data_IF_326002002971
#
_entry.id   IF_326002002971
#
_cell.length_a   1.000
_cell.length_b   1.000
_cell.length_c   1.000
_cell.angle_alpha   90.00
_cell.angle_beta   90.00
_cell.angle_gamma   90.00
#
_symmetry.space_group_name_H-M   'P 1'
#
loop_
_entity.id
_entity.type
_entity.pdbx_description
1 polymer ?
#
# COMPACT_ATOMS: atom_id res chain seq x y z
N UNK A 1 3.99 -20.36 -28.07
CA UNK A 1 5.79 -20.26 -28.04
C UNK A 1 5.93 -19.98 -26.47
N UNK A 2 6.52 -20.72 -25.95
CA UNK A 2 6.74 -20.73 -24.82
C UNK A 2 7.59 -19.89 -23.79
N UNK A 3 6.86 -18.63 -23.21
CA UNK A 3 7.29 -17.63 -22.72
C UNK A 3 7.45 -17.90 -21.36
N UNK A 4 9.04 -18.63 -21.19
CA UNK A 4 9.73 -18.98 -19.66
C UNK A 4 10.15 -17.80 -19.24
N UNK A 5 8.97 -17.20 -18.38
CA UNK A 5 9.59 -16.55 -16.96
C UNK A 5 10.46 -17.28 -16.04
N UNK A 6 11.02 -16.63 -15.61
CA UNK A 6 12.01 -17.57 -14.60
C UNK A 6 11.80 -17.98 -13.63
N UNK A 7 10.26 -17.93 -13.25
CA UNK A 7 9.51 -17.74 -11.89
C UNK A 7 8.74 -18.45 -11.65
N UNK A 8 7.94 -19.66 -13.20
CA UNK A 8 6.88 -20.50 -13.25
C UNK A 8 7.85 -22.00 -12.62
N UNK A 9 8.73 -21.97 -12.67
CA UNK A 9 9.52 -23.64 -12.59
C UNK A 9 9.90 -23.81 -10.81
N UNK A 10 10.37 -22.26 -10.34
CA UNK A 10 9.72 -22.15 -8.91
C UNK A 10 8.97 -22.26 -8.22
N UNK A 11 8.00 -22.41 -8.68
CA UNK A 11 6.58 -21.57 -8.03
C UNK A 11 6.59 -20.42 -7.35
N UNK A 12 7.19 -19.32 -7.76
CA UNK A 12 7.80 -17.97 -7.43
C UNK A 12 6.62 -17.00 -7.85
N UNK A 13 5.86 -17.25 -9.08
CA UNK A 13 5.44 -16.37 -10.01
C UNK A 13 3.95 -16.65 -8.94
N UNK A 14 3.21 -15.31 -8.72
CA UNK A 14 2.10 -14.96 -8.56
C UNK A 14 0.93 -14.75 -9.61
N UNK A 15 -0.16 -16.46 -9.39
CA UNK A 15 -0.75 -15.91 -10.74
C UNK A 15 -1.75 -14.57 -11.01
N UNK A 16 -1.28 -13.95 -11.94
CA UNK A 16 -2.32 -13.10 -12.72
C UNK A 16 -3.71 -13.46 -13.09
N UNK A 17 -4.44 -12.65 -12.12
CA UNK A 17 -6.28 -13.18 -12.85
C UNK A 17 -7.06 -12.48 -13.07
N UNK A 18 -5.94 -11.10 -12.80
CA UNK A 18 -6.99 -9.46 -13.50
C UNK A 18 -6.28 -8.93 -14.34
N UNK A 19 -6.85 -8.16 -15.27
CA UNK A 19 -6.20 -7.21 -15.80
C UNK A 19 -7.54 -5.71 -16.24
N UNK A 20 -6.64 -4.55 -15.56
CA UNK A 20 -7.62 -3.47 -14.80
C UNK A 20 -6.95 -2.13 -15.65
N UNK A 21 -7.07 -1.51 -16.76
CA UNK A 21 -7.01 -0.38 -17.31
C UNK A 21 -8.41 0.51 -16.78
N UNK A 22 -8.46 1.95 -15.94
CA UNK A 22 -9.34 2.60 -15.84
C UNK A 22 -9.40 3.77 -16.89
N UNK A 23 -8.46 3.66 -17.75
CA UNK A 23 -8.21 4.77 -19.13
C UNK A 23 -8.61 4.16 -20.00
N UNK A 24 -9.61 3.68 -20.98
CA UNK A 24 -9.93 3.09 -21.86
C UNK A 24 -9.34 4.15 -23.43
N UNK A 25 -8.25 4.64 -23.22
CA UNK A 25 -7.34 5.06 -24.39
C UNK A 25 -6.23 4.32 -24.98
N UNK A 26 -6.20 4.84 -26.17
CA UNK A 26 -5.53 4.49 -27.37
C UNK A 26 -3.53 4.76 -27.25
N UNK A 27 -2.88 3.25 -27.19
CA UNK A 27 -1.77 2.99 -27.16
C UNK A 27 -0.55 4.29 -26.74
N UNK A 28 -0.18 3.96 -25.36
CA UNK A 28 0.97 4.80 -25.49
C UNK A 28 2.25 4.15 -25.48
N UNK A 29 2.42 5.58 -26.59
CA UNK A 29 3.84 4.93 -27.22
C UNK A 29 4.65 5.60 -26.81
N UNK A 30 5.60 4.98 -25.97
CA UNK A 30 6.97 5.74 -24.99
C UNK A 30 7.94 5.26 -25.73
N UNK A 31 9.13 6.10 -25.42
CA UNK A 31 10.63 5.91 -25.76
C UNK A 31 11.04 4.88 -24.95
N UNK A 32 11.30 3.58 -25.48
CA UNK A 32 11.92 2.93 -24.41
C UNK A 32 13.26 2.81 -23.98
N UNK A 33 14.04 4.15 -24.19
CA UNK A 33 15.18 4.05 -23.76
C UNK A 33 15.43 4.58 -22.43
N UNK A 34 14.17 5.57 -22.12
CA UNK A 34 14.29 6.53 -20.99
C UNK A 34 14.83 5.61 -19.90
N UNK A 35 14.59 4.47 -19.17
CA UNK A 35 14.52 3.97 -18.75
C UNK A 35 14.94 2.40 -18.95
N UNK A 36 16.05 2.31 -20.01
CA UNK A 36 17.07 1.38 -20.47
C UNK A 36 17.98 1.12 -19.03
N UNK A 37 18.54 1.74 -18.12
CA UNK A 37 19.15 1.34 -17.13
C UNK A 37 18.04 0.16 -16.24
N UNK A 38 17.36 -0.09 -15.75
CA UNK A 38 16.13 -0.97 -15.74
C UNK A 38 15.97 -1.75 -16.37
N UNK A 39 16.53 -2.24 -17.68
CA UNK A 39 16.57 -3.46 -18.85
C UNK A 39 17.72 -4.25 -18.59
N UNK A 40 17.65 -4.84 -17.61
CA UNK A 40 19.09 -5.93 -17.26
C UNK A 40 18.11 -6.72 -15.92
N UNK A 41 18.80 -8.22 -16.40
CA UNK A 41 18.73 -9.08 -16.39
C UNK A 41 19.56 -9.73 -15.07
N UNK A 42 18.79 -9.78 -14.07
CA UNK A 42 19.77 -9.81 -12.50
C UNK A 42 21.25 -9.83 -12.52
N UNK A 43 21.57 -8.13 -12.98
CA UNK A 43 22.66 -7.32 -12.77
C UNK A 43 22.51 -6.42 -13.27
N UNK A 44 21.06 -5.86 -12.50
CA UNK A 44 21.40 -4.37 -11.95
C UNK A 44 22.32 -3.73 -11.11
N UNK A 45 22.26 -2.26 -11.25
CA UNK A 45 23.44 -1.88 -10.46
C UNK A 45 23.74 -1.98 -9.23
N UNK A 46 23.11 -2.72 -8.57
CA UNK A 46 23.25 -3.54 -7.19
C UNK A 46 24.60 -4.60 -8.02
N UNK A 47 25.35 -5.15 -6.17
CA UNK A 47 26.34 -6.10 -6.25
C UNK A 47 25.51 -7.40 -6.82
N UNK A 48 26.04 -8.50 -7.12
CA UNK A 48 25.72 -10.10 -7.27
C UNK A 48 24.85 -10.35 -5.76
N UNK A 49 23.30 -10.43 -5.84
CA UNK A 49 22.61 -10.74 -4.73
C UNK A 49 21.96 -9.73 -4.54
N UNK A 50 21.73 -8.01 -5.04
CA UNK A 50 21.12 -7.48 -5.04
C UNK A 50 19.77 -7.58 -5.36
N UNK A 51 19.46 -8.72 -6.22
CA UNK A 51 17.73 -8.95 -6.50
C UNK A 51 17.74 -10.41 -6.30
N UNK A 52 18.11 -11.44 -5.53
CA UNK A 52 17.90 -12.36 -4.71
C UNK A 52 16.33 -12.67 -4.72
N UNK A 53 15.81 -12.21 -3.84
CA UNK A 53 14.72 -11.89 -3.26
C UNK A 53 13.69 -11.99 -4.28
N UNK A 54 13.72 -11.79 -5.55
CA UNK A 54 12.51 -11.05 -6.76
C UNK A 54 13.29 -11.73 -8.38
N UNK A 55 11.66 -12.00 -8.96
CA UNK A 55 11.94 -12.25 -10.18
C UNK A 55 11.56 -10.70 -10.14
N UNK A 56 11.86 -10.87 -12.23
CA UNK A 56 12.09 -9.85 -13.28
C UNK A 56 10.45 -9.81 -13.54
N UNK A 57 9.42 -9.15 -13.78
CA UNK A 57 7.90 -9.26 -14.54
C UNK A 57 8.10 -8.40 -15.56
N UNK A 58 7.69 -8.71 -16.87
CA UNK A 58 7.96 -8.01 -18.59
C UNK A 58 6.33 -7.96 -18.67
N UNK A 59 5.51 -6.55 -18.05
CA UNK A 59 4.41 -6.83 -18.83
C UNK A 59 3.73 -7.10 -20.08
N UNK A 60 4.58 -6.46 -20.85
CA UNK A 60 4.71 -7.35 -22.54
C UNK A 60 4.77 -8.46 -22.94
N UNK A 61 5.37 -9.08 -22.15
CA UNK A 61 5.87 -10.48 -22.40
C UNK A 61 4.59 -11.13 -22.13
N UNK A 62 3.83 -11.32 -20.84
CA UNK A 62 2.89 -11.21 -20.43
C UNK A 62 1.30 -11.18 -21.29
N UNK A 63 1.74 -10.17 -22.37
CA UNK A 63 0.70 -9.88 -22.52
C UNK A 63 -0.38 -8.93 -21.75
N UNK A 64 0.00 -7.87 -20.99
CA UNK A 64 -0.52 -6.83 -20.32
C UNK A 64 -0.57 -5.83 -20.45
N UNK A 65 -1.72 -4.70 -20.43
CA UNK A 65 -1.48 -3.15 -20.66
C UNK A 65 -0.95 -2.93 -19.86
N UNK A 66 0.37 -1.69 -19.93
CA UNK A 66 1.13 -1.30 -18.94
C UNK A 66 1.55 0.08 -19.36
N UNK A 67 0.49 1.06 -18.98
CA UNK A 67 0.62 2.79 -19.03
C UNK A 67 1.37 3.14 -18.10
N UNK A 68 2.79 2.62 -18.47
CA UNK A 68 4.28 3.18 -17.48
C UNK A 68 5.20 2.75 -18.15
N UNK A 69 5.66 4.41 -18.40
CA UNK A 69 7.62 4.31 -18.71
C UNK A 69 7.89 3.10 -18.21
N UNK A 70 7.87 2.50 -16.81
CA UNK A 70 8.41 1.44 -16.71
C UNK A 70 8.93 -0.14 -17.24
N UNK A 71 10.04 -0.42 -17.80
CA UNK A 71 9.90 -1.42 -18.91
C UNK A 71 8.91 -2.71 -18.29
N UNK A 72 9.54 -2.76 -16.62
CA UNK A 72 9.28 -4.21 -15.77
C UNK A 72 8.93 -4.01 -14.64
N UNK A 73 8.69 -5.04 -14.04
CA UNK A 73 7.99 -4.59 -12.30
C UNK A 73 9.09 -5.95 -11.52
N UNK A 74 8.73 -5.87 -10.25
CA UNK A 74 9.44 -7.21 -9.64
C UNK A 74 8.43 -7.49 -9.14
N UNK A 75 8.93 -9.03 -8.79
CA UNK A 75 7.91 -9.63 -7.16
C UNK A 75 8.63 -10.36 -6.90
N UNK A 76 8.17 -10.09 -5.22
CA UNK A 76 9.16 -10.63 -4.52
C UNK A 76 8.85 -12.22 -4.61
N UNK A 77 9.77 -13.24 -4.14
CA UNK A 77 9.64 -14.70 -4.43
C UNK A 77 9.31 -15.05 -2.91
N UNK A 78 9.45 -14.58 -2.22
CA UNK A 78 8.50 -14.77 -0.79
C UNK A 78 7.11 -15.04 -0.35
N UNK A 79 5.92 -14.45 -1.52
CA UNK A 79 4.77 -14.13 -1.21
C UNK A 79 4.23 -15.22 -0.54
N UNK A 80 4.30 -16.60 -0.70
CA UNK A 80 3.91 -17.58 0.32
C UNK A 80 4.05 -17.20 1.56
N UNK A 81 5.00 -16.81 2.22
CA UNK A 81 5.75 -17.01 3.55
C UNK A 81 4.78 -15.44 3.90
N UNK A 82 4.84 -14.39 3.10
CA UNK A 82 3.87 -13.39 3.42
C UNK A 82 2.67 -13.57 3.27
N UNK A 83 1.94 -14.38 2.97
CA UNK A 83 0.33 -14.56 3.00
C UNK A 83 0.32 -15.77 4.26
N UNK A 84 0.92 -16.78 4.63
CA UNK A 84 1.09 -17.40 5.60
C UNK A 84 1.33 -16.55 6.97
N UNK A 85 2.36 -15.10 7.27
CA UNK A 85 2.09 -14.74 8.14
C UNK A 85 1.16 -13.93 8.03
N UNK A 86 0.74 -13.16 7.33
CA UNK A 86 -0.73 -12.75 7.20
C UNK A 86 -1.76 -13.03 7.88
N UNK A 87 -2.49 -14.38 6.96
CA UNK A 87 -3.29 -15.17 7.88
C UNK A 87 -3.05 -15.40 8.88
N UNK A 88 -1.77 -15.89 9.66
CA UNK A 88 -1.65 -15.91 11.38
C UNK A 88 -1.73 -14.78 11.84
N UNK A 89 -1.89 -13.69 11.53
CA UNK A 89 -2.09 -12.42 11.83
C UNK A 89 -3.63 -11.95 12.39
N UNK A 90 -4.45 -12.26 11.31
CA UNK A 90 -5.40 -12.15 10.86
C UNK A 90 -6.39 -13.19 12.14
N UNK A 91 -5.89 -14.31 11.94
CA UNK A 91 -6.67 -15.47 12.88
C UNK A 91 -6.59 -15.31 14.23
N UNK A 92 -5.11 -14.46 14.55
CA UNK A 92 -5.07 -13.96 16.04
C UNK A 92 -5.82 -12.60 16.28
N UNK A 93 -6.10 -11.88 15.76
CA UNK A 93 -6.85 -10.46 15.53
C UNK A 93 -8.16 -11.41 15.91
N UNK A 94 -9.13 -12.95 14.80
CA UNK A 94 -10.31 -12.96 15.49
C UNK A 94 -10.32 -13.81 16.74
N UNK A 95 -9.46 -14.03 17.02
CA UNK A 95 -9.25 -14.81 18.13
C UNK A 95 -9.32 -14.07 19.60
N UNK A 96 -8.31 -12.71 19.43
CA UNK A 96 -8.26 -11.95 20.24
C UNK A 96 -9.58 -11.05 20.37
N UNK A 97 -10.41 -10.85 19.17
CA UNK A 97 -11.62 -10.15 18.77
C UNK A 97 -12.98 -11.20 19.86
N UNK A 98 -12.84 -12.12 19.52
CA UNK A 98 -14.16 -13.41 20.07
C UNK A 98 -13.99 -13.72 21.72
N UNK A 99 -12.64 -13.08 22.40
CA UNK A 99 -12.42 -13.32 23.66
C UNK A 99 -13.13 -12.71 24.60
N UNK A 100 -12.57 -11.31 24.06
CA UNK A 100 -12.56 -9.76 24.88
C UNK A 100 -13.38 -8.82 23.83
N UNK A 101 -14.75 -8.90 24.34
CA UNK A 101 -15.75 -7.84 22.48
C UNK A 101 -15.74 -6.67 23.18
N UNK A 102 -15.40 -6.13 24.26
CA UNK A 102 -15.88 -4.83 24.88
C UNK A 102 -14.50 -3.71 24.74
N UNK A 103 -13.30 -4.17 23.77
CA UNK A 103 -12.12 -3.65 24.03
C UNK A 103 -10.88 -3.29 22.06
N UNK A 104 -11.61 -4.25 21.38
CA UNK A 104 -11.02 -4.98 20.39
C UNK A 104 -10.93 -3.74 19.61
N UNK A 105 -11.37 -2.30 19.83
CA UNK A 105 -11.77 -1.75 18.56
C UNK A 105 -12.95 -2.56 17.22
N UNK A 106 -13.04 -1.21 16.18
CA UNK A 106 -13.86 -1.79 15.65
C UNK A 106 -13.07 -2.46 14.38
N UNK A 107 -13.72 -3.69 14.03
CA UNK A 107 -13.41 -3.87 12.68
C UNK A 107 -14.70 -3.62 11.27
N UNK A 108 -14.09 -3.93 10.15
CA UNK A 108 -14.67 -3.50 9.00
C UNK A 108 -16.22 -4.31 9.00
N UNK A 109 -17.56 -3.88 9.08
CA UNK A 109 -18.97 -4.58 8.86
C UNK A 109 -18.86 -5.36 8.11
N UNK A 110 -18.37 -5.83 7.37
CA UNK A 110 -17.92 -7.31 6.49
C UNK A 110 -17.53 -8.15 7.43
N UNK A 111 -16.80 -8.11 8.28
CA UNK A 111 -16.03 -9.02 8.96
C UNK A 111 -16.50 -9.01 10.41
N UNK A 112 -17.79 -8.41 10.58
CA UNK A 112 -18.06 -8.38 12.15
C UNK A 112 -19.23 -9.69 11.95
N UNK A 113 -19.94 -9.78 10.49
CA UNK A 113 -20.94 -10.95 10.58
C UNK A 113 -20.03 -12.31 10.14
N UNK A 114 -20.03 -13.29 11.28
CA UNK A 114 -19.78 -14.45 11.76
C UNK A 114 -20.72 -15.63 10.74
N UNK A 115 -21.47 -15.26 9.87
CA UNK A 115 -22.16 -16.55 8.83
C UNK A 115 -22.23 -16.25 7.67
N UNK A 116 -21.32 -15.25 7.31
CA UNK A 116 -21.76 -14.93 5.59
C UNK A 116 -20.42 -15.68 4.97
N UNK A 117 -20.92 -15.61 3.37
CA UNK A 117 -20.06 -15.75 2.35
C UNK A 117 -19.70 -14.14 2.22
N UNK A 118 -20.32 -13.19 2.74
CA UNK A 118 -19.08 -11.45 2.95
C UNK A 118 -18.31 -11.47 3.54
N UNK A 119 -18.08 -12.01 4.78
CA UNK A 119 -17.39 -12.31 5.50
C UNK A 119 -15.89 -12.97 4.94
N UNK A 120 -16.41 -13.93 4.21
CA UNK A 120 -15.61 -14.92 3.64
C UNK A 120 -14.65 -14.46 2.31
N UNK A 121 -15.31 -14.01 1.64
CA UNK A 121 -14.58 -12.79 0.33
C UNK A 121 -14.20 -11.55 0.70
N UNK A 122 -14.14 -10.96 2.25
CA UNK A 122 -13.63 -9.95 2.71
C UNK A 122 -12.28 -10.03 3.09
N UNK A 123 -12.01 -11.39 3.86
CA UNK A 123 -10.86 -12.24 4.15
C UNK A 123 -9.94 -12.42 2.96
N UNK A 124 -10.68 -12.95 2.20
CA UNK A 124 -9.44 -13.32 1.02
C UNK A 124 -8.93 -11.48 0.64
N UNK A 125 -9.72 -11.24 0.29
CA UNK A 125 -9.68 -9.60 0.05
C UNK A 125 -8.93 -9.03 0.09
N UNK A 126 -8.52 -8.83 1.47
CA UNK A 126 -8.05 -8.20 2.50
C UNK A 126 -6.46 -9.22 2.40
N UNK A 127 -6.50 -10.15 2.77
CA UNK A 127 -5.28 -11.16 2.70
C UNK A 127 -4.76 -11.06 1.33
N UNK A 128 -5.03 -11.42 -0.02
CA UNK A 128 -4.55 -11.26 -1.40
C UNK A 128 -4.02 -9.40 -1.31
N UNK A 129 -4.96 -8.45 -1.07
CA UNK A 129 -4.12 -6.89 -0.83
C UNK A 129 -2.93 -7.17 -0.40
N UNK A 130 -2.88 -7.21 0.77
CA UNK A 130 -1.96 -7.13 1.54
C UNK A 130 -0.64 -7.83 1.28
N UNK A 131 -1.00 -9.07 0.79
CA UNK A 131 0.24 -10.14 0.07
C UNK A 131 0.75 -9.76 -1.28
N UNK A 132 0.12 -9.16 -1.59
CA UNK A 132 0.58 -8.78 -2.78
C UNK A 132 0.89 -6.63 -3.23
N UNK A 133 0.52 -6.29 -1.93
CA UNK A 133 1.32 -4.75 -1.63
C UNK A 133 2.51 -4.80 -1.40
N UNK A 134 2.94 -6.11 -0.64
CA UNK A 134 3.83 -6.23 -0.07
C UNK A 134 4.80 -6.88 -1.22
N UNK A 135 4.13 -8.08 -2.33
CA UNK A 135 5.21 -8.68 -2.99
C UNK A 135 5.68 -7.56 -3.82
N UNK A 136 4.77 -6.83 -4.63
CA UNK A 136 5.34 -5.94 -5.71
C UNK A 136 5.46 -4.65 -5.44
N UNK A 137 5.62 -4.06 -4.13
CA UNK A 137 6.12 -2.86 -4.10
C UNK A 137 7.26 -3.00 -2.84
N UNK A 138 6.95 -4.19 -2.29
CA UNK A 138 8.64 -4.38 -1.87
C UNK A 138 9.35 -5.56 -2.06
N UNK A 139 9.69 -6.04 -3.24
CA UNK A 139 10.06 -7.05 -4.29
C UNK A 139 11.28 -7.50 -3.44
N UNK A 140 12.62 -5.97 -3.13
CA UNK A 140 13.87 -6.81 -1.93
C UNK A 140 13.67 -7.33 -1.03
N UNK A 141 12.68 -7.54 -0.46
CA UNK A 141 12.50 -8.36 0.96
C UNK A 141 12.65 -9.28 1.22
N UNK A 142 13.62 -9.56 2.42
CA UNK A 142 13.40 -11.08 2.99
C UNK A 142 12.84 -11.90 3.24
N UNK A 143 12.78 -13.25 3.58
CA UNK A 143 11.35 -13.69 3.46
C UNK A 143 10.19 -13.11 4.92
N UNK A 144 11.34 -13.39 5.61
CA UNK A 144 10.51 -13.13 7.15
C UNK A 144 10.39 -11.12 6.92
N UNK A 145 11.20 -10.67 6.50
CA UNK A 145 10.59 -9.01 6.24
C UNK A 145 9.43 -9.10 5.80
N UNK A 146 9.50 -9.51 4.17
CA UNK A 146 7.94 -9.71 2.82
C UNK A 146 6.85 -10.11 4.07
N UNK A 147 6.80 -11.16 5.31
CA UNK A 147 5.76 -11.19 6.26
C UNK A 147 5.32 -10.06 7.13
N UNK A 148 6.63 -9.57 7.29
CA UNK A 148 6.09 -8.06 8.62
C UNK A 148 6.09 -7.27 7.56
N UNK A 149 5.72 -7.38 6.49
CA UNK A 149 5.22 -6.12 5.82
C UNK A 149 3.97 -6.35 4.93
N UNK A 150 3.65 -7.53 5.08
CA UNK A 150 2.72 -7.99 4.36
C UNK A 150 1.22 -7.82 5.69
N UNK A 151 1.88 -8.03 6.98
CA UNK A 151 1.44 -8.00 8.44
C UNK A 151 1.37 -6.85 8.07
N UNK A 152 2.10 -5.61 8.39
CA UNK A 152 1.78 -4.21 8.19
C UNK A 152 0.94 -3.96 7.10
N UNK A 153 0.75 -4.51 5.95
CA UNK A 153 -0.34 -4.05 4.88
C UNK A 153 -1.68 -3.90 5.33
N UNK A 154 -1.71 -5.32 5.85
CA UNK A 154 -2.93 -6.19 6.44
C UNK A 154 -3.51 -4.60 7.67
N UNK A 155 -2.82 -4.35 8.27
CA UNK A 155 -3.40 -3.36 9.90
C UNK A 155 -3.71 -2.02 9.02
N UNK A 156 -2.90 -1.53 8.33
CA UNK A 156 -3.20 -0.18 7.02
C UNK A 156 -4.45 -0.52 6.58
N UNK A 157 -5.09 -1.72 5.98
CA UNK A 157 -6.10 -2.02 5.07
C UNK A 157 -7.55 -2.44 6.12
N UNK A 158 -7.04 -2.82 7.19
CA UNK A 158 -8.60 -3.18 8.13
C UNK A 158 -8.88 -1.66 8.71
N UNK A 159 -7.53 -0.74 9.12
CA UNK A 159 -7.67 0.77 8.99
C UNK A 159 -8.63 1.11 8.30
N UNK A 160 -8.02 1.55 6.96
CA UNK A 160 -8.80 2.25 6.06
C UNK A 160 -10.11 1.81 5.61
N UNK A 161 -10.70 0.75 5.97
CA UNK A 161 -11.83 0.28 5.63
C UNK A 161 -12.68 0.76 6.62
N UNK A 162 -12.16 1.09 7.84
CA UNK A 162 -13.28 1.77 9.02
C UNK A 162 -13.15 2.96 8.99
N UNK A 163 -11.98 4.51 8.53
CA UNK A 163 -12.12 4.81 9.11
C UNK A 163 -12.78 6.03 7.99
N UNK A 164 -12.99 5.57 6.48
CA UNK A 164 -13.71 6.12 5.65
C UNK A 164 -15.72 5.70 5.55
N UNK A 165 -15.60 5.41 6.59
CA UNK A 165 -17.32 5.38 7.18
C UNK A 165 -17.73 5.88 8.02
N UNK A 166 -19.27 6.42 7.18
CA UNK A 166 -20.12 7.55 7.72
C UNK A 166 -20.43 7.46 9.76
N UNK A 167 -20.09 6.00 9.42
CA UNK A 167 -20.80 5.00 11.05
C UNK A 167 -19.31 5.09 11.84
N UNK A 168 -18.58 5.58 11.96
CA UNK A 168 -17.06 5.88 12.45
C UNK A 168 -17.33 7.02 13.34
N UNK A 169 -18.11 6.67 14.53
CA UNK A 169 -18.46 7.71 15.65
C UNK A 169 -17.04 7.34 16.91
N UNK A 170 -15.96 7.98 16.41
CA UNK A 170 -14.69 8.07 17.17
C UNK A 170 -14.16 6.76 17.94
N UNK A 171 -14.53 5.69 16.99
CA UNK A 171 -14.15 4.60 17.84
C UNK A 171 -12.58 4.72 17.79
N UNK A 172 -12.04 3.52 18.67
CA UNK A 172 -10.70 2.73 18.41
C UNK A 172 -10.81 1.73 16.81
N UNK A 173 -10.11 1.83 16.13
CA UNK A 173 -9.93 0.28 15.10
C UNK A 173 -9.40 -0.59 16.04
N UNK A 174 -9.40 -1.68 14.78
CA UNK A 174 -8.73 -2.73 15.67
C UNK A 174 -7.14 -2.87 15.62
N UNK A 175 -6.52 -1.97 14.77
CA UNK A 175 -5.26 -1.32 14.17
C UNK A 175 -5.32 -0.47 15.42
N UNK A 176 -6.09 0.47 15.59
CA UNK A 176 -5.82 1.83 16.96
C UNK A 176 -5.43 0.46 18.00
N UNK A 177 -6.06 -0.19 18.69
CA UNK A 177 -6.13 -1.14 20.16
C UNK A 177 -5.19 -1.83 19.59
N UNK A 178 -4.21 -2.18 18.67
CA UNK A 178 -2.99 -3.22 18.49
C UNK A 178 -2.25 -2.01 18.67
N UNK A 179 -2.05 -0.96 17.88
CA UNK A 179 -1.13 -0.22 18.32
C UNK A 179 -0.72 1.13 19.68
N UNK A 180 -1.77 1.05 20.27
CA UNK A 180 -2.10 1.23 21.70
C UNK A 180 -1.07 0.65 22.72
N UNK A 181 -0.49 -0.66 22.38
CA UNK A 181 0.31 -1.11 23.16
C UNK A 181 1.87 -1.74 22.78
N UNK A 182 2.20 -0.56 21.15
CA UNK A 182 3.15 -0.45 20.58
C UNK A 182 3.86 1.03 22.14
N UNK A 183 3.09 1.92 22.42
CA UNK A 183 3.32 3.22 23.49
C UNK A 183 2.13 3.27 24.62
N UNK A 184 2.52 2.10 25.31
CA UNK A 184 1.49 1.85 26.51
C UNK A 184 1.20 2.96 27.51
N UNK A 185 0.34 3.59 27.15
CA UNK A 185 0.08 4.82 28.00
C UNK A 185 0.22 3.79 29.41
N UNK A 186 0.21 4.47 30.74
CA UNK A 186 0.29 4.55 32.05
C UNK A 186 -1.24 4.29 32.67
N UNK A 187 -1.47 3.18 33.42
CA UNK A 187 -2.34 2.78 33.33
C UNK A 187 -3.34 1.38 32.42
N UNK A 188 -2.69 1.47 31.14
CA UNK A 188 -3.33 0.58 31.00
C UNK A 188 -3.43 -1.19 30.57
N UNK A 189 -4.24 -1.99 31.09
CA UNK A 189 -4.13 -3.11 31.22
C UNK A 189 -3.06 -3.89 30.45
N UNK A 190 -2.12 -4.61 30.71
CA UNK A 190 -1.19 -5.06 29.77
C UNK A 190 -1.24 -6.43 29.29
N UNK A 191 -2.29 -7.24 29.98
CA UNK A 191 -2.29 -8.99 29.32
C UNK A 191 -3.21 -8.97 28.14
N UNK A 192 -3.54 -7.98 27.30
CA UNK A 192 -4.86 -8.79 26.54
C UNK A 192 -4.54 -8.57 25.22
N UNK A 193 -3.38 -8.37 25.23
CA UNK A 193 -3.13 -8.61 23.80
C UNK A 193 -1.53 -8.89 23.10
N UNK A 194 -1.54 -10.28 24.37
CA UNK A 194 0.03 -10.81 24.18
C UNK A 194 0.57 -10.90 22.62
N UNK A 195 -0.49 -11.81 21.54
CA UNK A 195 -0.13 -12.36 20.82
C UNK A 195 -0.06 -11.12 19.47
N UNK A 196 -0.65 -9.82 19.62
CA UNK A 196 -0.73 -8.47 18.57
C UNK A 196 0.78 -7.71 19.12
N UNK A 197 1.10 -8.02 20.19
CA UNK A 197 2.37 -7.11 21.23
C UNK A 197 3.54 -7.62 20.64
N UNK A 198 3.32 -9.00 20.37
CA UNK A 198 4.75 -10.35 19.89
C UNK A 198 4.97 -9.68 18.38
N UNK A 199 3.94 -10.01 17.39
CA UNK A 199 3.61 -8.96 16.60
C UNK A 199 4.76 -7.85 16.20
N UNK A 200 4.05 -6.69 16.95
CA UNK A 200 4.92 -5.46 16.74
C UNK A 200 6.57 -5.30 17.56
N UNK A 201 6.61 -6.45 18.43
CA UNK A 201 8.02 -6.37 19.33
C UNK A 201 8.89 -7.00 18.25
N UNK A 202 8.53 -7.83 17.31
CA UNK A 202 8.90 -9.09 16.41
C UNK A 202 9.50 -8.06 15.37
N UNK A 203 8.82 -7.07 14.96
CA UNK A 203 9.07 -5.80 13.86
C UNK A 203 10.54 -4.88 14.56
N UNK A 204 10.72 -4.78 15.51
CA UNK A 204 11.62 -3.99 16.19
C UNK A 204 13.05 -5.05 16.45
N UNK A 205 12.67 -6.55 16.74
CA UNK A 205 13.81 -7.07 17.30
C UNK A 205 14.43 -7.49 15.86
N UNK A 206 13.78 -7.49 14.47
CA UNK A 206 14.17 -7.92 13.48
C UNK A 206 14.99 -6.41 12.84
N UNK A 207 14.74 -5.21 13.19
CA UNK A 207 15.85 -4.22 13.31
C UNK A 207 15.33 -3.36 14.15
N UNK A 208 16.02 -2.91 15.39
CA UNK A 208 15.81 -2.07 16.05
C UNK A 208 15.52 -0.63 15.35
N UNK A 209 15.95 -0.09 14.39
CA UNK A 209 16.32 0.87 13.99
C UNK A 209 14.86 1.31 12.94
N UNK A 210 15.56 0.55 12.32
CA UNK A 210 13.78 0.41 10.90
C UNK A 210 12.67 -0.01 11.85
N UNK A 211 12.52 -1.09 12.40
CA UNK A 211 11.26 -1.66 12.79
C UNK A 211 10.72 -0.67 13.54
N UNK A 212 11.98 0.91 14.32
CA UNK A 212 10.77 1.42 15.01
C UNK A 212 10.00 2.36 14.19
N UNK A 213 10.65 3.06 13.04
CA UNK A 213 10.73 3.59 12.23
C UNK A 213 9.38 3.60 11.22
N UNK A 214 9.35 2.55 11.01
CA UNK A 214 8.34 1.55 10.20
C UNK A 214 6.88 1.93 11.14
N UNK A 215 6.80 1.51 12.13
CA UNK A 215 6.03 0.89 13.48
C UNK A 215 5.39 2.70 13.46
N UNK A 216 6.80 3.76 13.94
CA UNK A 216 6.43 5.06 14.16
C UNK A 216 5.42 5.61 12.87
N UNK A 217 5.88 5.09 11.87
CA UNK A 217 5.24 5.75 10.35
C UNK A 217 3.36 5.13 10.41
N UNK A 218 3.55 4.31 10.93
CA UNK A 218 2.08 3.50 11.02
C UNK A 218 1.09 4.68 11.89
N UNK A 219 1.53 4.60 13.13
CA UNK A 219 1.35 5.05 14.15
C UNK A 219 0.63 6.27 13.43
N UNK A 220 2.14 7.42 13.23
CA UNK A 220 1.43 9.14 12.44
C UNK A 220 0.25 9.03 11.59
N UNK A 221 0.65 7.68 10.86
CA UNK A 221 -0.70 7.40 9.74
C UNK A 221 -2.18 7.39 10.50
N UNK A 222 -1.81 6.88 11.42
CA UNK A 222 -3.29 6.08 12.04
C UNK A 222 -3.89 7.76 13.03
N UNK A 223 -3.20 8.11 13.06
CA UNK A 223 -3.38 9.79 13.88
C UNK A 223 -4.06 10.46 12.55
N UNK A 224 -3.21 10.77 11.57
CA UNK A 224 -3.94 11.40 10.29
C UNK A 224 -5.22 10.88 10.16
N UNK A 225 -5.49 9.65 9.91
CA UNK A 225 -6.77 8.84 8.86
C UNK A 225 -7.58 9.54 9.99
N UNK A 226 -7.68 9.71 11.34
CA UNK A 226 -8.29 10.14 12.32
C UNK A 226 -9.10 11.33 12.11
N UNK A 227 -8.82 12.51 11.38
CA UNK A 227 -8.49 13.58 11.05
C UNK A 227 -9.32 13.71 9.77
N UNK A 228 -10.04 12.66 8.94
CA UNK A 228 -10.38 13.16 7.76
C UNK A 228 -11.95 13.75 7.98
N UNK A 229 -12.68 13.17 9.14
CA UNK A 229 -14.38 13.72 9.37
C UNK A 229 -14.10 15.48 9.45
N UNK A 230 -12.88 15.39 9.51
CA UNK A 230 -12.76 17.43 10.14
C UNK A 230 -12.57 18.04 8.61
N UNK A 231 -12.29 17.61 7.23
CA UNK A 231 -11.97 17.76 6.36
C UNK A 231 -13.36 18.31 5.12
N UNK A 232 -13.55 19.54 5.33
CA UNK A 232 -14.85 20.06 4.19
C UNK A 232 -14.88 19.53 2.92
N UNK A 233 -15.98 19.07 2.31
CA UNK A 233 -16.11 19.01 1.03
C UNK A 233 -15.36 20.14 -0.03
N UNK A 234 -15.29 21.10 0.13
CA UNK A 234 -14.47 22.05 -0.85
C UNK A 234 -12.66 22.20 -0.41
N UNK A 235 -12.42 21.26 0.38
CA UNK A 235 -11.03 21.53 0.95
C UNK A 235 -9.72 21.34 -0.01
N UNK A 236 -10.15 21.15 -1.03
CA UNK A 236 -8.76 21.31 -2.47
C UNK A 236 -9.11 22.30 -3.10
N UNK A 237 -8.28 23.47 -3.24
CA UNK A 237 -8.51 24.48 -4.28
C UNK A 237 -7.68 24.20 -5.69
N UNK A 238 -6.55 23.00 -5.66
CA UNK A 238 -5.52 22.76 -6.23
C UNK A 238 -5.39 21.57 -6.13
N UNK A 239 -4.45 20.86 -7.20
CA UNK A 239 -4.48 19.24 -7.59
C UNK A 239 -2.58 19.70 -6.44
N UNK A 240 -2.21 20.06 -6.44
CA UNK A 240 -1.04 21.01 -5.17
C UNK A 240 -1.34 20.86 -3.63
N UNK A 241 -2.34 21.12 -3.51
CA UNK A 241 -2.66 21.05 -1.90
C UNK A 241 -3.44 19.59 -1.58
N UNK A 242 -4.53 18.96 -3.00
CA UNK A 242 -4.30 17.14 -2.85
C UNK A 242 -3.15 16.74 -2.54
N UNK A 243 -1.97 16.74 -3.49
CA UNK A 243 -0.77 16.14 -3.65
C UNK A 243 -0.34 15.90 -2.37
N UNK A 244 -0.16 17.31 -1.49
CA UNK A 244 0.51 18.12 -0.31
C UNK A 244 -0.22 17.26 0.84
N UNK A 245 -1.31 16.86 1.17
CA UNK A 245 -2.24 16.21 2.10
C UNK A 245 -1.91 14.82 1.99
N UNK A 246 -2.11 14.41 0.61
CA UNK A 246 -2.34 13.10 0.07
C UNK A 246 -0.65 12.31 0.36
N UNK A 247 0.33 13.45 0.67
CA UNK A 247 1.78 12.36 0.94
C UNK A 247 1.75 11.97 2.41
N UNK A 248 0.95 12.85 3.45
CA UNK A 248 1.09 12.35 4.50
C UNK A 248 -0.22 11.17 4.67
N UNK A 249 -0.99 10.94 3.62
CA UNK A 249 -2.04 9.86 3.74
C UNK A 249 -1.63 8.72 3.44
N UNK A 250 -0.51 8.44 2.42
CA UNK A 250 -0.06 7.39 2.16
C UNK A 250 0.95 6.34 2.97
N UNK A 251 0.44 6.52 4.48
CA UNK A 251 1.08 6.28 5.38
C UNK A 251 3.02 5.99 5.22
N UNK A 252 3.48 7.19 4.56
CA UNK A 252 4.78 7.04 4.61
C UNK A 252 5.67 5.98 3.89
N UNK A 253 5.20 5.59 2.85
CA UNK A 253 5.55 4.26 1.97
C UNK A 253 6.96 4.14 2.06
N UNK A 254 8.09 5.49 2.47
CA UNK A 254 9.19 5.09 2.19
C UNK A 254 9.96 4.27 3.23
N UNK A 255 9.41 4.33 4.75
CA UNK A 255 9.65 3.37 5.57
C UNK A 255 9.59 2.12 5.71
N UNK A 256 8.96 1.41 4.88
CA UNK A 256 8.45 0.52 4.32
C UNK A 256 9.38 -0.20 3.47
N UNK A 257 9.75 0.67 2.30
CA UNK A 257 11.04 0.90 1.55
C UNK A 257 12.27 0.36 2.41
N UNK A 258 12.83 1.07 3.44
CA UNK A 258 13.85 1.01 3.51
C UNK A 258 14.01 -0.09 4.85
N UNK A 259 12.79 -0.16 5.41
CA UNK A 259 12.85 -1.75 6.29
C UNK A 259 12.69 -2.71 4.84
N UNK A 260 12.19 -2.98 4.16
CA UNK A 260 12.17 -3.70 2.82
C UNK A 260 13.88 -4.03 2.41
N UNK A 261 14.43 -2.85 2.20
CA UNK A 261 15.89 -3.09 1.52
C UNK A 261 16.97 -3.11 3.08
N UNK A 262 16.60 -3.58 3.75
CA UNK A 262 17.20 -2.92 4.81
C UNK A 262 18.78 -1.90 4.86
N UNK A 263 18.24 -0.81 4.61
CA UNK A 263 18.78 0.73 4.56
C UNK A 263 18.60 1.42 5.12
N UNK A 264 19.40 1.64 6.02
CA UNK A 264 19.78 2.68 7.29
C UNK A 264 21.07 4.01 6.88
N UNK A 265 19.97 4.81 6.45
CA UNK A 265 19.54 6.08 6.46
C UNK A 265 19.55 7.06 7.61
N UNK A 266 20.33 8.25 7.88
CA UNK A 266 20.23 8.78 8.74
C UNK A 266 19.47 10.13 8.39
N UNK A 267 18.69 11.14 8.95
CA UNK A 267 17.93 12.41 8.68
C UNK A 267 18.47 13.03 7.77
N UNK A 268 19.86 13.14 7.91
CA UNK A 268 20.59 14.31 7.14
C UNK A 268 20.73 13.51 5.58
N UNK A 269 20.67 11.96 5.42
CA UNK A 269 20.44 11.50 4.04
C UNK A 269 19.34 11.38 3.82
N UNK A 270 18.07 11.12 4.61
CA UNK A 270 16.68 11.21 3.90
C UNK A 270 16.66 12.47 3.43
N UNK A 271 16.90 13.52 3.90
CA UNK A 271 16.84 15.29 3.56
C UNK A 271 17.02 15.07 2.32
N UNK A 272 18.88 14.60 1.70
CA UNK A 272 19.20 14.75 0.56
C UNK A 272 18.17 13.97 -0.37
N UNK A 273 17.37 12.90 -0.14
CA UNK A 273 16.59 12.71 -1.25
C UNK A 273 14.64 12.55 -1.35
N UNK A 274 14.89 14.27 -0.37
CA UNK A 274 13.20 14.42 0.19
C UNK A 274 12.35 14.75 -1.25
N UNK A 275 13.54 15.36 -2.80
CA UNK A 275 12.71 15.70 -4.13
C UNK A 275 12.42 14.39 -4.47
N UNK A 276 13.05 13.29 -4.64
CA UNK A 276 12.65 12.14 -5.08
C UNK A 276 11.80 11.56 -3.92
N UNK A 277 11.73 11.17 -2.49
CA UNK A 277 10.56 10.73 -1.91
C UNK A 277 9.43 11.72 -1.96
N UNK A 278 9.18 12.97 -2.25
CA UNK A 278 8.40 13.93 -2.51
C UNK A 278 7.61 13.59 -4.37
N UNK A 279 8.66 13.25 -5.31
CA UNK A 279 8.25 12.72 -6.72
C UNK A 279 7.56 11.31 -6.42
N UNK A 280 8.28 10.05 -5.77
CA UNK A 280 7.89 8.66 -5.34
C UNK A 280 6.41 8.71 -4.75
N UNK A 281 6.47 9.73 -3.49
CA UNK A 281 4.77 9.82 -3.18
C UNK A 281 4.10 10.26 -4.20
N UNK A 282 4.00 11.79 -5.01
CA UNK A 282 2.80 11.85 -6.04
C UNK A 282 2.85 10.74 -6.80
N UNK A 283 3.68 9.97 -7.38
CA UNK A 283 3.36 9.17 -8.13
C UNK A 283 2.52 8.08 -7.73
N UNK A 284 2.75 7.35 -6.22
CA UNK A 284 2.38 6.35 -5.76
C UNK A 284 0.75 7.06 -5.58
N UNK A 285 0.91 8.32 -4.99
CA UNK A 285 -0.96 8.66 -4.29
C UNK A 285 -1.38 8.83 -5.67
N UNK A 286 -1.17 9.35 -6.79
CA UNK A 286 -2.00 9.41 -8.02
C UNK A 286 -2.22 8.10 -9.05
N UNK A 287 -1.17 7.33 -8.88
CA UNK A 287 -1.67 5.83 -8.94
C UNK A 287 -2.18 5.35 -8.54
N UNK A 288 -2.65 5.29 -7.06
CA UNK A 288 -3.71 4.80 -6.41
C UNK A 288 -5.14 4.82 -6.71
N UNK A 289 -5.12 6.31 -6.40
CA UNK A 289 -6.50 7.40 -6.75
C UNK A 289 -7.05 6.73 -8.06
N UNK A 290 -6.00 6.94 -9.23
CA UNK A 290 -6.70 6.36 -10.12
C UNK A 290 -7.17 5.00 -10.38
N UNK A 291 -6.42 3.89 -10.25
CA UNK A 291 -6.95 2.53 -9.91
C UNK A 291 -7.95 2.04 -8.95
N UNK A 292 -8.00 3.63 -7.82
CA UNK A 292 -9.43 2.86 -6.82
C UNK A 292 -10.27 3.70 -7.20
N UNK A 293 -10.30 4.76 -7.63
CA UNK A 293 -11.87 5.84 -7.89
C UNK A 293 -12.37 5.12 -8.37
N UNK A 294 -13.20 3.89 -8.78
CA UNK A 294 -14.42 3.34 -9.12
C UNK A 294 -15.07 3.02 -7.95
N UNK A 295 -14.10 2.08 -7.00
CA UNK A 295 -14.32 2.09 -6.18
C UNK A 295 -14.32 2.74 -4.84
N UNK A 296 -13.93 3.54 -4.74
CA UNK A 296 -14.50 4.60 -3.98
C UNK A 296 -15.76 5.77 -4.42
N UNK A 297 -15.64 5.97 -5.82
CA UNK A 297 -16.59 6.73 -5.74
C UNK A 297 -18.19 6.12 -5.59
N UNK A 298 -18.38 4.57 -5.72
CA UNK A 298 -19.14 3.69 -5.34
C UNK A 298 -19.17 3.37 -3.84
N UNK A 299 -18.29 3.45 -3.07
CA UNK A 299 -18.38 3.49 -1.91
C UNK A 299 -18.89 5.04 -1.19
N UNK A 300 -18.61 6.41 -2.13
CA UNK A 300 -19.04 7.20 -1.36
C UNK A 300 -20.44 7.41 -1.75
N UNK A 301 -20.91 7.05 -3.32
CA UNK A 301 -22.53 6.82 -3.39
C UNK A 301 -23.23 6.32 -2.37
N UNK A 302 -22.90 5.23 -2.23
CA UNK A 302 -23.71 4.31 -1.33
C UNK A 302 -23.47 4.64 0.35
N UNK A 303 -22.75 5.28 0.74
CA UNK A 303 -22.36 5.93 2.00
C UNK A 303 -22.56 6.88 2.48
N UNK A 304 -22.32 8.25 1.93
CA UNK A 304 -22.34 9.44 1.68
C UNK A 304 -20.96 10.01 2.79
N UNK A 305 -20.02 8.49 2.67
CA UNK A 305 -18.60 8.84 2.93
C UNK A 305 -17.86 9.85 2.50
N UNK A 306 -16.29 10.51 2.89
CA UNK A 306 -15.70 11.26 2.20
C UNK A 306 -15.30 10.85 0.69
N UNK A 307 -14.94 11.16 -0.28
CA UNK A 307 -14.03 11.03 -1.68
C UNK A 307 -13.25 12.08 -1.70
N UNK A 308 -12.03 11.05 -1.05
CA UNK A 308 -10.52 11.65 -1.20
C UNK A 308 -9.73 11.33 -2.16
N UNK A 309 -9.94 11.58 -3.70
CA UNK A 309 -9.69 10.96 -4.85
C UNK A 309 -9.19 12.37 -5.76
N UNK A 310 -7.44 11.50 -6.17
CA UNK A 310 -7.55 12.85 -7.08
C UNK A 310 -8.13 13.39 -8.87
N UNK A 311 -8.48 12.07 -9.10
CA UNK A 311 -9.51 12.27 -9.88
C UNK A 311 -10.85 13.13 -9.89
N UNK A 312 -11.39 13.07 -8.30
CA UNK A 312 -12.80 13.96 -8.37
C UNK A 312 -12.07 15.47 -8.16
N UNK A 313 -10.85 16.00 -7.69
CA UNK A 313 -9.89 16.96 -7.80
C UNK A 313 -10.11 17.68 -8.87
N UNK A 314 -9.78 17.13 -9.82
CA UNK A 314 -9.35 17.28 -11.43
C UNK A 314 -10.00 17.93 -11.97
N UNK A 315 -11.06 16.64 -11.98
CA UNK A 315 -12.48 17.09 -12.29
C UNK A 315 -13.11 18.38 -12.03
N UNK A 316 -13.26 18.87 -10.61
CA UNK A 316 -13.52 19.80 -9.77
C UNK A 316 -12.55 21.08 -10.31
N UNK A 317 -11.77 20.98 -10.30
CA UNK A 317 -10.62 22.31 -10.73
C UNK A 317 -10.53 22.41 -11.98
N UNK A 318 -10.38 21.48 -12.74
CA UNK A 318 -10.20 21.89 -14.62
C UNK A 318 -11.44 21.97 -15.12
N UNK A 319 -12.73 21.70 -14.03
CA UNK A 319 -13.82 21.69 -14.93
C UNK A 319 -14.11 20.59 -16.14
N UNK A 320 -13.27 19.69 -16.07
CA UNK A 320 -13.44 18.31 -17.88
C UNK A 320 -14.66 17.61 -17.17
N UNK A 321 -14.70 16.61 -17.74
CA UNK A 321 -15.01 15.07 -18.03
C UNK A 321 -14.41 14.39 -16.97
N UNK A 322 -15.16 13.54 -16.51
CA UNK A 322 -14.44 12.39 -15.70
C UNK A 322 -13.33 11.72 -16.50
N UNK A 323 -14.13 11.11 -17.52
CA UNK A 323 -12.81 10.64 -18.73
C UNK A 323 -11.53 11.30 -19.19
N UNK A 324 -11.52 12.62 -18.96
CA UNK A 324 -10.83 13.56 -18.95
C UNK A 324 -9.91 13.76 -18.21
N UNK A 325 -10.61 13.78 -16.86
CA UNK A 325 -10.06 14.28 -15.23
C UNK A 325 -8.79 12.95 -15.42
N UNK A 326 -9.21 11.23 -15.74
CA UNK A 326 -8.29 10.34 -15.58
C UNK A 326 -7.11 10.48 -16.43
N UNK A 327 -7.85 10.84 -18.05
CA UNK A 327 -6.57 11.20 -18.93
C UNK A 327 -5.59 11.77 -18.63
N UNK A 328 -5.86 12.63 -17.73
CA UNK A 328 -5.16 14.02 -17.00
C UNK A 328 -4.15 13.26 -15.93
N UNK A 329 -4.66 13.05 -15.00
CA UNK A 329 -4.23 12.06 -14.17
C UNK A 329 -3.15 10.79 -14.37
N UNK A 330 -3.11 10.07 -15.71
CA UNK A 330 -2.00 9.39 -15.84
C UNK A 330 -1.23 10.37 -16.56
N UNK A 331 -1.38 11.29 -17.48
CA UNK A 331 -0.34 12.22 -18.14
C UNK A 331 0.62 12.54 -16.33
N UNK A 332 -0.12 13.22 -15.43
CA UNK A 332 0.91 13.49 -14.41
C UNK A 332 1.52 12.79 -13.88
N UNK A 333 0.89 11.18 -13.64
CA UNK A 333 1.46 10.14 -13.09
C UNK A 333 2.79 10.07 -14.27
N UNK A 334 2.98 9.47 -15.63
CA UNK A 334 3.89 9.72 -16.37
C UNK A 334 4.86 10.86 -16.57
N UNK A 335 4.36 12.36 -15.90
CA UNK A 335 5.41 13.37 -16.24
C UNK A 335 6.20 12.67 -14.17
N UNK A 336 5.62 12.65 -13.42
CA UNK A 336 6.58 12.09 -12.36
C UNK A 336 7.41 10.94 -12.94
N UNK A 337 7.34 10.03 -13.78
CA UNK A 337 8.56 9.03 -14.07
C UNK A 337 9.60 9.58 -14.57
N UNK A 338 9.05 10.72 -15.78
CA UNK A 338 10.09 11.26 -16.84
C UNK A 338 11.00 11.73 -15.37
N UNK A 339 10.48 13.11 -15.09
CA UNK A 339 11.04 13.12 -13.18
C UNK A 339 11.85 12.88 -12.82
N UNK A 340 11.46 11.19 -12.52
CA UNK A 340 12.30 10.50 -11.67
C UNK A 340 13.80 10.06 -12.30
N UNK A 341 13.48 10.01 -14.09
CA UNK A 341 14.48 9.47 -14.78
C UNK A 341 15.97 10.69 -15.20
N UNK A 342 15.41 12.03 -14.32
CA UNK A 342 16.24 12.77 -14.40
C UNK A 342 16.67 13.70 -15.85
N UNK A 343 15.61 13.28 -16.73
CA UNK A 343 15.64 14.06 -17.66
C UNK A 343 14.67 15.06 -17.98
#
# INVERSE_FOLDING_TARGET
MDTTTDGNEDGYFIPITHVYDPVLDVETSFDPNIFKFLQGPDKGVGEPGCYSNSIVLYPSELSISWPSYLPCCRQSKHWKIAEMMTKELLDAIYEGSCREPQDNGAMPPELQDTSSEVRMRKEVELRETSVKSAAYMYPSASPIRAGMLSQSMLLVFLHDGECQSVTFHSGSTVTDAIFATYEPKAGTPQWRYNVLRSFLTAIIEEDQSLGKRLLSSIDTWLSHTKGYRFIPPAFFESLSNYVEFRSDDIAREQHKLLFACNIHLSETEIHVFNNLIQIHATHISLTNDLYSFERESEEHDRTGGLLINAIEVIRKVYQVSLVTAKQLARGFILDTECAFSGV
#
